data_IF_417068707625
#
_entry.id   IF_417068707625
#
_cell.length_a   1.000
_cell.length_b   1.000
_cell.length_c   1.000
_cell.angle_alpha   90.00
_cell.angle_beta   90.00
_cell.angle_gamma   90.00
#
_symmetry.space_group_name_H-M   'P 1'
#
loop_
_entity.id
_entity.type
_entity.pdbx_description
1 polymer ?
#
# COMPACT_ATOMS: atom_id res chain seq x y z
N UNK A 1 -7.38 -7.02 2.16
CA UNK A 1 -6.42 -6.25 3.25
C UNK A 1 -4.91 -5.88 2.67
N UNK A 2 -3.97 -6.37 1.75
CA UNK A 2 -2.98 -5.56 1.01
C UNK A 2 -3.16 -4.33 0.22
N UNK A 3 -4.91 -4.95 -0.42
CA UNK A 3 -4.99 -3.84 -1.25
C UNK A 3 -6.07 -2.81 -0.53
N UNK A 4 -6.03 -2.87 0.90
CA UNK A 4 -7.18 -1.71 1.77
C UNK A 4 -6.15 -1.03 2.87
N UNK A 5 -4.84 -1.43 2.52
CA UNK A 5 -3.55 -1.13 2.90
C UNK A 5 -2.78 0.13 1.31
N UNK A 6 -4.02 0.51 0.39
CA UNK A 6 -3.31 1.47 -0.33
C UNK A 6 -3.35 2.28 0.57
N UNK A 7 -2.50 3.22 1.28
CA UNK A 7 -2.07 4.49 1.56
C UNK A 7 -3.18 5.53 1.04
N UNK A 8 -3.94 5.85 1.24
CA UNK A 8 -4.75 6.81 0.81
C UNK A 8 -5.30 7.01 -0.51
N UNK A 9 -5.32 6.04 -1.07
CA UNK A 9 -6.47 5.28 -2.39
C UNK A 9 -5.46 5.56 -3.93
N UNK A 10 -6.11 5.78 -4.85
CA UNK A 10 -5.66 5.69 -6.17
C UNK A 10 -4.41 6.69 -6.64
N UNK A 11 -4.50 7.50 -5.95
CA UNK A 11 -3.24 8.44 -5.46
C UNK A 11 -2.13 7.76 -4.98
N UNK A 12 -0.68 7.72 -5.61
CA UNK A 12 -0.06 7.22 -5.09
C UNK A 12 1.04 8.14 -4.21
N UNK A 13 1.11 8.88 -4.50
CA UNK A 13 2.30 10.08 -3.43
C UNK A 13 1.21 11.30 -3.09
N UNK A 14 1.49 11.90 -2.14
CA UNK A 14 0.93 13.33 -1.85
C UNK A 14 1.32 14.35 -2.79
N UNK A 15 0.69 14.85 -3.94
CA UNK A 15 1.33 15.70 -4.69
C UNK A 15 1.63 15.53 -6.37
N UNK A 16 1.20 13.62 -6.23
CA UNK A 16 0.00 13.40 -7.58
C UNK A 16 -0.11 14.33 -8.57
N UNK A 17 -1.70 15.10 -7.25
CA UNK A 17 -2.55 15.87 -8.46
C UNK A 17 -1.85 16.96 -9.08
N UNK A 18 -0.82 17.19 -8.60
CA UNK A 18 0.27 18.53 -9.22
C UNK A 18 0.83 17.98 -10.43
N UNK A 19 1.48 16.38 -10.97
CA UNK A 19 2.06 15.85 -11.68
C UNK A 19 0.61 15.61 -12.97
N UNK A 20 0.07 15.67 -12.80
CA UNK A 20 -1.36 15.17 -13.21
C UNK A 20 -2.18 16.34 -13.83
N UNK A 21 -2.39 17.51 -13.45
CA UNK A 21 -2.61 19.38 -13.37
C UNK A 21 -1.27 19.63 -14.16
N UNK A 22 -0.18 19.30 -13.83
CA UNK A 22 0.46 19.92 -15.00
C UNK A 22 1.22 19.41 -16.25
N UNK A 23 0.65 17.82 -16.25
CA UNK A 23 0.09 17.01 -17.78
C UNK A 23 -0.73 17.77 -18.47
N UNK A 24 -1.93 17.92 -17.56
CA UNK A 24 -3.24 18.39 -18.88
C UNK A 24 -3.29 19.43 -18.75
N UNK A 25 -2.82 20.75 -18.02
CA UNK A 25 -2.60 21.79 -18.43
C UNK A 25 -1.22 22.38 -19.60
N UNK A 26 -0.37 21.11 -19.56
CA UNK A 26 1.20 21.12 -20.81
C UNK A 26 0.15 20.73 -22.21
N UNK A 27 -1.07 20.06 -22.04
CA UNK A 27 -1.21 19.10 -23.09
C UNK A 27 -2.52 19.80 -23.33
N UNK A 28 -3.29 21.02 -22.94
CA UNK A 28 -4.32 21.82 -23.23
C UNK A 28 -6.06 20.37 -23.39
N UNK A 29 -5.69 19.85 -22.43
CA UNK A 29 -6.86 18.63 -22.16
C UNK A 29 -8.33 19.34 -21.58
N UNK A 30 -9.19 18.90 -22.27
CA UNK A 30 -10.03 20.09 -21.68
C UNK A 30 -11.02 19.41 -20.52
N UNK A 31 -11.98 19.66 -20.25
CA UNK A 31 -12.25 19.06 -18.60
C UNK A 31 -12.44 17.54 -18.64
N UNK A 32 -13.19 16.97 -19.64
CA UNK A 32 -12.94 15.06 -20.28
C UNK A 32 -11.81 14.57 -19.93
N UNK A 33 -10.73 14.96 -20.75
CA UNK A 33 -9.44 15.26 -20.81
C UNK A 33 -8.98 15.10 -19.44
N UNK A 34 -8.97 15.88 -18.91
CA UNK A 34 -8.80 15.67 -16.97
C UNK A 34 -8.65 14.71 -16.27
N UNK A 35 -10.01 14.15 -16.51
CA UNK A 35 -10.62 12.78 -16.30
C UNK A 35 -10.04 11.59 -16.79
N UNK A 36 -9.94 11.18 -17.78
CA UNK A 36 -8.58 10.17 -18.43
C UNK A 36 -7.57 10.30 -18.45
N UNK A 37 -7.22 11.37 -18.27
CA UNK A 37 -5.44 10.91 -17.73
C UNK A 37 -5.56 10.78 -16.41
N UNK A 38 -6.29 11.50 -15.39
CA UNK A 38 -6.53 11.29 -14.12
C UNK A 38 -6.67 9.11 -13.69
N UNK A 39 -7.28 9.14 -14.49
CA UNK A 39 -7.80 7.62 -14.60
C UNK A 39 -6.55 6.84 -14.94
N UNK A 40 -6.24 7.04 -16.46
CA UNK A 40 -4.69 6.32 -16.72
C UNK A 40 -4.15 6.48 -15.95
N UNK A 41 -3.45 7.42 -15.14
CA UNK A 41 -2.10 7.81 -14.03
C UNK A 41 -2.12 6.78 -13.06
N UNK A 42 -3.78 6.71 -12.63
CA UNK A 42 -4.45 6.03 -11.73
C UNK A 42 -4.23 4.37 -11.88
N UNK A 43 -4.73 4.01 -12.71
CA UNK A 43 -4.60 2.86 -13.07
C UNK A 43 -2.75 2.07 -13.52
N UNK A 44 -2.12 2.66 -13.95
CA UNK A 44 -0.42 2.80 -14.16
C UNK A 44 0.14 2.52 -12.80
N UNK A 45 -0.49 3.32 -11.84
CA UNK A 45 0.05 3.37 -10.90
C UNK A 45 -0.48 2.22 -9.74
N UNK A 46 -1.48 1.48 -10.15
CA UNK A 46 -2.04 0.18 -9.61
C UNK A 46 -1.14 -0.76 -10.70
N UNK A 47 -1.05 -0.88 -10.75
CA UNK A 47 -0.61 -1.86 -12.06
C UNK A 47 0.81 -1.82 -11.67
N UNK A 48 1.91 -1.20 -11.18
CA UNK A 48 3.10 -1.22 -10.91
C UNK A 48 3.34 -1.14 -9.70
N UNK A 49 2.33 -0.92 -8.58
CA UNK A 49 2.54 -1.64 -7.34
C UNK A 49 2.12 -3.05 -7.17
N UNK A 50 1.20 -3.69 -8.17
CA UNK A 50 0.92 -4.82 -7.72
C UNK A 50 2.22 -5.58 -8.88
N UNK A 51 2.75 -5.44 -9.73
CA UNK A 51 4.67 -5.69 -10.11
C UNK A 51 5.01 -5.60 -9.54
N UNK A 52 5.40 -5.02 -8.51
CA UNK A 52 6.38 -4.85 -7.47
C UNK A 52 6.09 -5.72 -6.23
N UNK A 53 5.17 -5.78 -5.76
CA UNK A 53 4.69 -6.87 -4.79
C UNK A 53 5.00 -8.09 -5.67
N UNK A 54 4.16 -8.36 -7.14
CA UNK A 54 4.69 -9.53 -7.45
C UNK A 54 5.90 -10.25 -7.48
N UNK A 55 6.89 -9.27 -7.99
CA UNK A 55 8.20 -9.11 -7.87
C UNK A 55 8.94 -9.29 -6.69
N UNK A 56 8.26 -9.07 -5.57
CA UNK A 56 9.00 -8.62 -4.39
C UNK A 56 8.69 -10.45 -4.03
N UNK A 57 7.43 -10.86 -4.43
CA UNK A 57 7.03 -12.26 -3.60
C UNK A 57 7.73 -12.98 -4.24
N UNK A 58 8.12 -13.21 -6.11
CA UNK A 58 9.18 -14.07 -6.61
C UNK A 58 10.81 -13.87 -5.40
N UNK A 59 11.20 -12.81 -5.48
CA UNK A 59 12.38 -12.40 -5.04
C UNK A 59 12.67 -13.25 -3.50
N UNK A 60 12.03 -12.98 -3.06
CA UNK A 60 11.61 -13.46 -1.34
C UNK A 60 11.87 -15.28 -1.28
N UNK A 61 11.14 -15.44 -2.65
CA UNK A 61 11.39 -17.22 -2.66
C UNK A 61 12.31 -17.69 -3.03
N UNK A 62 13.32 -16.69 -4.05
CA UNK A 62 14.33 -16.94 -4.47
C UNK A 62 15.77 -16.83 -3.29
N UNK A 63 15.50 -15.83 -2.31
CA UNK A 63 16.40 -15.53 -0.95
C UNK A 63 16.37 -16.29 0.01
N UNK A 64 14.98 -17.05 0.50
CA UNK A 64 14.88 -17.55 1.51
C UNK A 64 15.16 -18.75 1.36
N UNK A 65 16.45 -19.43 2.23
CA UNK A 65 16.83 -20.78 2.18
C UNK A 65 16.06 -21.83 3.29
N UNK A 66 15.36 -22.53 3.37
CA UNK A 66 14.39 -23.56 3.73
C UNK A 66 14.29 -23.51 5.31
N UNK A 67 12.83 -22.68 5.65
CA UNK A 67 12.84 -22.45 7.29
C UNK A 67 12.03 -23.94 7.62
N UNK A 68 12.46 -23.82 8.83
CA UNK A 68 11.97 -25.48 9.59
C UNK A 68 10.29 -25.02 10.15
N UNK A 69 9.13 -25.60 9.89
CA UNK A 69 8.53 -25.52 10.42
C UNK A 69 8.35 -25.08 11.92
N UNK A 70 8.85 -25.75 12.65
CA UNK A 70 8.88 -25.40 13.92
C UNK A 70 9.37 -23.83 14.27
N UNK A 71 10.39 -23.42 13.33
CA UNK A 71 10.70 -21.61 13.50
C UNK A 71 9.69 -21.04 13.28
N UNK A 72 9.03 -21.33 12.36
CA UNK A 72 8.01 -20.11 11.39
C UNK A 72 7.13 -20.37 12.60
N UNK A 73 6.18 -21.43 13.20
CA UNK A 73 5.43 -21.74 14.49
C UNK A 73 6.31 -20.83 15.62
N UNK A 74 7.36 -20.94 16.10
CA UNK A 74 7.91 -19.92 16.96
C UNK A 74 7.99 -18.38 16.53
N UNK A 75 7.99 -18.22 15.71
CA UNK A 75 8.10 -16.80 15.12
C UNK A 75 6.93 -16.05 14.90
N UNK A 76 5.76 -17.02 14.77
CA UNK A 76 4.37 -16.71 14.83
C UNK A 76 3.48 -16.38 15.91
N UNK A 77 3.56 -17.38 16.89
CA UNK A 77 2.96 -17.30 18.26
C UNK A 77 4.24 -16.29 19.27
N UNK A 78 5.26 -16.55 19.30
CA UNK A 78 6.16 -15.68 20.00
C UNK A 78 6.17 -14.26 19.91
N UNK A 79 6.08 -14.07 18.55
CA UNK A 79 6.56 -12.24 18.04
C UNK A 79 5.38 -12.04 17.11
N UNK A 80 4.64 -12.47 16.53
CA UNK A 80 3.58 -11.80 15.67
C UNK A 80 2.18 -11.90 16.33
N UNK A 81 1.86 -12.57 17.04
CA UNK A 81 0.78 -12.90 18.15
C UNK A 81 0.73 -11.68 19.17
N UNK A 82 1.87 -11.64 19.72
CA UNK A 82 1.50 -10.69 21.09
C UNK A 82 1.90 -9.52 19.96
N UNK A 83 2.71 -8.85 19.23
CA UNK A 83 2.82 -7.81 18.58
C UNK A 83 1.20 -7.47 17.75
N UNK A 84 0.67 -8.39 17.19
CA UNK A 84 -0.79 -7.75 17.06
C UNK A 84 -1.79 -7.42 18.10
N UNK A 85 -1.66 -8.26 19.14
CA UNK A 85 -2.30 -7.55 20.32
C UNK A 85 -2.33 -6.12 21.01
N UNK A 86 -0.76 -5.99 21.12
CA UNK A 86 -0.25 -4.95 21.69
C UNK A 86 -1.02 -3.62 20.45
N UNK A 87 -0.80 -3.99 19.00
CA UNK A 87 -1.13 -2.92 17.81
C UNK A 87 -2.57 -2.52 18.07
N UNK A 88 -3.43 -3.97 18.40
CA UNK A 88 -4.80 -3.61 18.87
C UNK A 88 -5.61 -2.77 19.74
N UNK A 89 -4.56 -3.02 21.35
CA UNK A 89 -4.67 -2.05 22.43
C UNK A 89 -4.06 -0.81 22.21
N UNK A 90 -2.98 -0.52 21.25
CA UNK A 90 -2.29 0.40 20.80
C UNK A 90 -3.54 1.77 20.09
N UNK A 91 -4.17 1.05 19.25
CA UNK A 91 -5.40 1.35 18.42
C UNK A 91 -6.55 1.82 19.03
N UNK A 92 -7.00 1.05 19.74
CA UNK A 92 -8.39 1.22 20.80
C UNK A 92 -8.41 2.04 21.67
N UNK A 93 -6.66 2.50 22.22
CA UNK A 93 -6.17 3.45 23.20
C UNK A 93 -6.46 4.81 22.36
N UNK A 94 -5.64 5.05 21.26
CA UNK A 94 -5.61 6.15 20.30
C UNK A 94 -6.80 6.66 20.05
N UNK A 95 -7.70 5.88 19.49
CA UNK A 95 -8.72 6.33 19.20
C UNK A 95 -9.93 6.11 20.30
N UNK A 96 -9.71 6.40 21.52
CA UNK A 96 -10.72 6.38 22.79
C UNK A 96 -9.87 8.09 23.30
N UNK A 97 -9.20 8.08 23.07
CA UNK A 97 -8.47 9.37 23.32
C UNK A 97 -8.60 10.64 22.70
N UNK A 98 -8.67 10.37 21.26
CA UNK A 98 -9.38 11.43 20.13
C UNK A 98 -10.54 11.29 19.86
N UNK A 99 -11.77 10.66 21.08
CA UNK A 99 -12.72 10.79 20.86
C UNK A 99 -13.49 11.18 22.02
N UNK A 100 -12.27 12.21 23.04
CA UNK A 100 -12.83 12.49 24.21
C UNK A 100 -12.41 13.65 24.17
#
# INVERSE_FOLDING_TARGET
>A
LLATLFFGGYGIFPGMEYGITFISNFFAFGEVGMQNTKAAFEFVSFATKVAFFMFMFVWIRWTLPRFRFDQLMDLGWKILFPIALINLVVVTLGVYYFNT
#
